data_IF_145981256105
#
_entry.id   IF_145981256105
#
_cell.length_a   1.000
_cell.length_b   1.000
_cell.length_c   1.000
_cell.angle_alpha   90.00
_cell.angle_beta   90.00
_cell.angle_gamma   90.00
#
_symmetry.space_group_name_H-M   'P 1'
#
loop_
_entity.id
_entity.type
_entity.pdbx_description
1 polymer ?
#
# COMPACT_ATOMS: atom_id res chain seq x y z
N UNK A 1 33.01 48.03 -33.19
CA UNK A 1 32.27 46.70 -32.74
C UNK A 1 32.38 45.70 -32.03
N UNK A 2 31.57 45.86 -30.46
CA UNK A 2 31.96 44.72 -29.62
C UNK A 2 30.24 43.71 -29.58
N UNK A 3 30.31 43.15 -30.10
CA UNK A 3 28.94 42.57 -29.25
C UNK A 3 28.86 41.76 -27.90
N UNK A 4 28.07 42.41 -27.45
CA UNK A 4 28.00 41.46 -25.64
C UNK A 4 26.91 40.53 -25.83
N UNK A 5 27.43 39.38 -25.58
CA UNK A 5 26.82 37.99 -25.41
C UNK A 5 25.85 38.67 -24.43
N UNK A 6 24.70 38.27 -24.46
CA UNK A 6 23.52 37.82 -23.52
C UNK A 6 23.11 36.26 -23.08
N UNK A 7 23.86 36.42 -21.92
CA UNK A 7 24.19 34.74 -20.95
C UNK A 7 22.35 34.91 -20.38
N UNK A 8 21.96 33.86 -21.15
CA UNK A 8 20.82 33.33 -20.57
C UNK A 8 20.81 31.90 -19.36
N UNK A 9 20.55 31.95 -18.53
CA UNK A 9 20.10 31.96 -16.85
C UNK A 9 18.80 31.05 -16.93
N UNK A 10 19.62 29.18 -16.89
CA UNK A 10 18.41 28.35 -17.04
C UNK A 10 18.03 28.44 -15.34
N UNK A 11 17.17 28.59 -15.31
CA UNK A 11 16.15 28.62 -13.88
C UNK A 11 16.06 27.03 -14.22
N UNK A 12 16.55 26.19 -13.04
CA UNK A 12 16.22 24.65 -12.64
C UNK A 12 14.82 24.80 -11.73
N UNK A 13 13.85 24.59 -11.96
CA UNK A 13 12.68 24.37 -10.94
C UNK A 13 12.67 23.11 -10.90
N UNK A 14 12.96 22.66 -9.45
CA UNK A 14 12.92 21.38 -9.36
C UNK A 14 11.59 20.85 -8.65
N UNK A 15 10.68 20.27 -9.69
CA UNK A 15 9.64 19.40 -9.37
C UNK A 15 9.67 18.45 -8.75
N UNK A 16 9.47 18.74 -7.08
CA UNK A 16 8.75 17.88 -5.95
C UNK A 16 7.62 17.07 -6.42
N UNK A 17 7.85 15.92 -6.65
CA UNK A 17 6.45 15.18 -6.86
C UNK A 17 5.73 14.85 -5.38
N UNK A 18 5.35 16.20 -4.91
CA UNK A 18 4.40 15.36 -3.59
C UNK A 18 3.88 14.26 -4.09
N UNK A 19 3.78 12.79 -3.75
CA UNK A 19 3.21 11.56 -3.74
C UNK A 19 1.86 12.00 -3.12
N UNK A 20 1.18 12.53 -4.03
CA UNK A 20 -0.32 12.51 -3.43
C UNK A 20 -1.26 11.24 -3.23
N UNK A 21 -1.45 11.26 -1.44
CA UNK A 21 -2.13 10.32 -1.22
C UNK A 21 -3.39 9.90 -1.97
N UNK A 22 -3.54 9.48 -2.94
CA UNK A 22 -4.59 9.15 -3.62
C UNK A 22 -5.51 8.67 -2.99
N UNK A 23 -7.17 9.00 -2.90
CA UNK A 23 -8.34 8.68 -1.97
C UNK A 23 -8.93 6.97 -3.30
N UNK A 24 -9.17 6.76 -2.03
CA UNK A 24 -9.80 4.96 -2.76
C UNK A 24 -11.19 4.98 -3.07
N UNK A 25 -11.64 5.10 -3.38
CA UNK A 25 -13.06 4.91 -4.08
C UNK A 25 -13.68 3.29 -3.95
N UNK A 26 -13.22 2.60 -4.20
CA UNK A 26 -13.52 0.89 -4.97
C UNK A 26 -12.91 -0.49 -3.74
N UNK A 27 -13.51 -1.41 -3.92
CA UNK A 27 -12.53 -2.79 -3.28
C UNK A 27 -11.42 -2.86 -3.92
N UNK A 28 -11.53 -3.02 -5.01
CA UNK A 28 -10.52 -3.10 -5.75
C UNK A 28 -8.77 -2.55 -5.61
N UNK A 29 -9.49 -1.28 -5.68
CA UNK A 29 -8.29 -0.32 -5.52
C UNK A 29 -7.62 -0.25 -4.07
N UNK A 30 -8.32 -0.98 -3.09
CA UNK A 30 -8.06 -1.09 -1.34
C UNK A 30 -7.36 -2.56 -1.97
N UNK A 31 -7.65 -3.47 -2.32
CA UNK A 31 -6.77 -4.42 -2.58
C UNK A 31 -5.51 -4.50 -2.99
N UNK A 32 -5.75 -3.60 -4.14
CA UNK A 32 -4.15 -3.40 -5.30
C UNK A 32 -3.15 -2.61 -4.05
N UNK A 33 -4.10 -1.17 -3.47
CA UNK A 33 -3.37 -0.79 -2.40
C UNK A 33 -2.79 -1.61 -1.16
N UNK A 34 -3.40 -2.38 -0.48
CA UNK A 34 -3.21 -3.36 -0.09
C UNK A 34 -2.10 -4.48 0.15
N UNK A 35 -1.78 -4.51 -1.20
CA UNK A 35 -0.95 -5.84 -2.05
C UNK A 35 0.51 -5.02 -2.24
N UNK A 36 0.39 -3.59 -2.40
CA UNK A 36 1.67 -2.54 -2.65
C UNK A 36 1.92 -2.43 -1.35
N UNK A 37 1.26 -2.29 -0.04
CA UNK A 37 1.78 -1.76 1.47
C UNK A 37 2.36 -3.23 1.55
N UNK A 38 1.99 -4.24 1.48
CA UNK A 38 1.96 -5.47 2.41
C UNK A 38 3.35 -5.88 1.89
N UNK A 39 3.82 -6.14 0.29
CA UNK A 39 5.01 -5.80 -0.04
C UNK A 39 5.93 -4.83 -0.13
N UNK A 40 6.00 -3.39 0.05
CA UNK A 40 6.62 -2.39 0.39
C UNK A 40 7.13 -2.45 1.82
N UNK A 41 6.55 -2.75 2.77
CA UNK A 41 6.41 -2.99 4.40
C UNK A 41 6.82 -4.34 4.69
N UNK A 42 7.30 -5.06 3.79
CA UNK A 42 7.16 -6.63 4.38
C UNK A 42 6.55 -7.81 5.32
N UNK A 43 5.21 -6.82 5.33
CA UNK A 43 4.51 -7.58 6.27
C UNK A 43 3.87 -8.78 5.96
N UNK A 44 4.22 -9.82 5.51
CA UNK A 44 4.33 -11.05 5.27
C UNK A 44 5.70 -11.19 4.52
N UNK A 45 6.17 -12.72 4.67
CA UNK A 45 7.35 -13.51 4.19
C UNK A 45 6.40 -14.31 3.06
N UNK A 46 5.17 -14.26 2.72
CA UNK A 46 4.25 -14.82 1.81
C UNK A 46 4.42 -13.47 0.16
N UNK A 47 4.95 -14.11 -0.78
CA UNK A 47 5.10 -13.47 -1.88
C UNK A 47 3.25 -13.18 -2.44
N UNK A 48 3.34 -11.89 -2.51
CA UNK A 48 1.83 -11.24 -2.97
C UNK A 48 1.06 -11.70 -3.50
N UNK A 49 1.40 -13.08 -4.81
CA UNK A 49 0.61 -13.56 -5.28
C UNK A 49 0.16 -15.17 -4.83
N UNK A 50 0.73 -15.25 -3.60
CA UNK A 50 -0.13 -16.29 -2.27
C UNK A 50 -0.55 -15.59 -1.53
N UNK A 51 -1.27 -14.30 -1.53
CA UNK A 51 -1.93 -13.56 -0.37
C UNK A 51 -3.33 -13.61 -1.48
N UNK A 52 -4.48 -13.89 -0.38
CA UNK A 52 -5.58 -12.84 -0.97
C UNK A 52 -6.14 -11.98 0.23
N UNK A 53 -6.57 -10.81 -0.34
CA UNK A 53 -6.94 -9.90 0.05
C UNK A 53 -8.24 -9.59 0.16
N UNK A 54 -9.24 -10.00 1.12
CA UNK A 54 -10.85 -9.91 1.34
C UNK A 54 -10.99 -8.10 1.69
N UNK A 55 -12.00 -7.76 1.16
CA UNK A 55 -12.42 -6.76 1.08
C UNK A 55 -13.88 -6.40 1.49
N UNK A 56 -14.20 -5.21 2.81
CA UNK A 56 -15.20 -5.04 3.62
C UNK A 56 -14.91 -3.34 3.36
N UNK A 57 -15.92 -2.70 2.63
CA UNK A 57 -16.32 -1.58 2.75
C UNK A 57 -16.79 -1.17 3.93
N UNK A 58 -16.46 0.10 4.92
CA UNK A 58 -17.06 0.64 5.64
C UNK A 58 -16.91 2.10 5.58
N UNK A 59 -17.54 2.83 6.33
CA UNK A 59 -18.45 4.62 5.86
C UNK A 59 -16.97 5.01 5.18
N UNK A 60 -15.92 4.97 6.30
CA UNK A 60 -14.83 6.04 6.41
C UNK A 60 -13.26 5.49 5.90
N UNK A 61 -13.28 3.90 5.64
CA UNK A 61 -12.13 3.44 5.20
C UNK A 61 -13.00 2.06 4.61
N UNK A 62 -11.89 1.34 4.11
CA UNK A 62 -12.12 -0.15 3.68
C UNK A 62 -11.01 -0.98 4.98
N UNK A 63 -11.44 -2.03 5.25
CA UNK A 63 -11.16 -3.13 6.03
C UNK A 63 -10.80 -4.25 4.89
N UNK A 64 -9.02 -4.69 5.29
CA UNK A 64 -9.03 -5.43 4.40
C UNK A 64 -8.09 -6.48 5.23
N UNK A 65 -8.92 -7.54 5.02
CA UNK A 65 -8.14 -9.32 5.71
C UNK A 65 -7.38 -9.69 4.54
N UNK A 66 -6.04 -9.60 5.16
CA UNK A 66 -5.22 -10.43 4.26
C UNK A 66 -5.21 -11.84 4.63
N UNK A 67 -5.23 -12.44 3.81
CA UNK A 67 -5.56 -14.70 4.25
C UNK A 67 -4.00 -14.84 3.32
N UNK A 68 -3.65 -15.99 3.92
CA UNK A 68 -3.16 -16.76 3.20
C UNK A 68 -3.65 -17.84 1.85
N UNK A 69 -3.24 -17.86 0.52
CA UNK A 69 -3.66 -18.69 -0.59
C UNK A 69 -2.90 -20.04 -0.42
N UNK A 70 -3.34 -20.78 -0.05
CA UNK A 70 -3.05 -21.93 -0.81
C UNK A 70 -3.75 -22.50 -1.86
N UNK A 71 -2.54 -23.18 -2.54
CA UNK A 71 -2.22 -23.48 -3.86
C UNK A 71 -1.30 -24.19 -3.90
N UNK A 72 -1.32 -25.21 -5.07
CA UNK A 72 -0.12 -25.80 -5.20
C UNK A 72 1.46 -25.23 -5.05
N UNK A 73 1.04 -23.86 -6.10
CA UNK A 73 2.28 -22.95 -5.79
C UNK A 73 2.86 -22.35 -4.67
N UNK A 74 1.86 -22.41 -3.66
CA UNK A 74 1.75 -21.27 -2.59
C UNK A 74 2.34 -21.98 -1.44
N UNK A 75 1.65 -23.51 -2.00
CA UNK A 75 1.72 -24.21 -0.40
C UNK A 75 0.44 -23.91 0.59
N UNK A 76 0.42 -24.94 1.33
CA UNK A 76 -0.50 -24.50 2.89
C UNK A 76 -1.90 -25.81 2.88
N UNK A 77 -2.48 -26.12 3.69
CA UNK A 77 -4.00 -26.85 3.83
C UNK A 77 -4.87 -26.19 3.03
N UNK A 78 -5.12 -26.57 1.45
CA UNK A 78 -6.15 -26.37 0.24
C UNK A 78 -7.47 -26.03 1.46
N UNK A 79 -7.67 -26.60 2.15
CA UNK A 79 -9.26 -26.28 2.76
C UNK A 79 -9.74 -25.20 4.31
N UNK A 80 -7.95 -24.37 4.22
CA UNK A 80 -8.17 -23.49 5.21
C UNK A 80 -7.34 -22.31 4.23
N UNK A 81 -7.87 -21.15 4.63
CA UNK A 81 -7.57 -19.98 4.25
C UNK A 81 -6.98 -18.99 5.49
N UNK A 82 -6.05 -19.06 6.52
CA UNK A 82 -5.98 -18.18 7.87
C UNK A 82 -5.73 -17.09 7.60
N UNK A 83 -6.37 -15.93 8.25
CA UNK A 83 -6.14 -14.29 8.08
C UNK A 83 -4.45 -14.32 8.85
N UNK A 84 -3.64 -13.80 8.54
CA UNK A 84 -2.54 -12.99 8.56
C UNK A 84 -2.79 -11.60 9.36
N UNK A 85 -3.38 -10.95 9.10
CA UNK A 85 -3.42 -9.66 9.87
C UNK A 85 -4.50 -8.79 9.23
N UNK A 86 -5.02 -7.61 9.64
CA UNK A 86 -6.02 -6.39 9.02
C UNK A 86 -5.33 -5.03 8.76
N UNK A 87 -5.73 -4.40 7.79
CA UNK A 87 -5.65 -2.70 6.96
C UNK A 87 -6.77 -2.39 7.19
N UNK A 88 -6.63 -1.13 7.94
CA UNK A 88 -7.71 -0.22 7.48
C UNK A 88 -7.21 0.73 6.61
N UNK A 89 -8.05 0.85 5.43
CA UNK A 89 -7.49 1.96 3.91
C UNK A 89 -8.48 3.19 4.22
N UNK A 90 -8.17 4.20 5.19
CA UNK A 90 -8.93 5.45 4.53
C UNK A 90 -9.33 5.65 3.28
N UNK A 91 -10.71 6.05 3.46
CA UNK A 91 -10.88 6.38 1.54
C UNK A 91 -10.73 7.88 1.12
N UNK A 92 -10.36 8.79 1.98
CA UNK A 92 -10.32 10.46 1.77
C UNK A 92 -8.49 10.44 1.07
N UNK A 93 -7.91 9.75 1.41
CA UNK A 93 -6.32 9.75 0.96
C UNK A 93 -5.54 8.12 1.40
N UNK A 94 -6.09 7.43 1.41
CA UNK A 94 -5.16 6.05 1.01
C UNK A 94 -4.20 5.88 2.39
N UNK A 95 -4.67 6.61 3.61
CA UNK A 95 -3.46 6.33 4.13
C UNK A 95 -4.24 4.83 5.34
N UNK A 96 -3.04 4.57 5.67
CA UNK A 96 -3.21 2.60 5.98
C UNK A 96 -2.59 2.48 7.40
N UNK A 97 -3.41 2.02 8.41
CA UNK A 97 -3.08 1.30 9.65
C UNK A 97 -3.40 -0.43 9.73
N UNK A 98 -2.51 -0.82 10.56
CA UNK A 98 -2.46 -2.67 10.09
C UNK A 98 -1.97 -2.86 11.65
N UNK A 99 -2.69 -3.81 12.12
CA UNK A 99 -2.65 -4.97 13.73
C UNK A 99 -1.54 -6.25 13.17
N UNK A 100 -0.38 -6.09 12.17
CA UNK A 100 0.04 -6.73 12.11
C UNK A 100 1.16 -7.09 12.97
N UNK A 101 1.14 -5.71 13.67
CA UNK A 101 2.81 -6.31 14.66
C UNK A 101 2.46 -7.12 16.23
N UNK A 102 0.95 -7.35 16.55
CA UNK A 102 0.59 -7.91 17.65
C UNK A 102 -0.64 -8.73 17.52
N UNK A 103 -1.41 -8.38 16.34
CA UNK A 103 -3.06 -9.30 16.15
C UNK A 103 -3.58 -8.56 16.39
N UNK A 104 -4.05 -7.46 17.36
CA UNK A 104 -4.64 -7.27 18.25
C UNK A 104 -4.75 -5.21 18.00
N UNK A 105 -4.15 -4.96 17.75
CA UNK A 105 -4.05 -2.80 17.92
C UNK A 105 -3.83 -2.30 16.22
N UNK A 106 -4.42 -1.77 15.78
CA UNK A 106 -4.26 -0.85 14.24
C UNK A 106 -3.18 0.09 14.70
N UNK A 107 -2.04 -0.34 14.32
CA UNK A 107 -0.65 0.85 14.38
C UNK A 107 -0.56 1.68 12.83
N UNK A 108 0.16 2.61 12.41
CA UNK A 108 0.79 2.77 11.31
C UNK A 108 1.59 2.27 11.07
N UNK A 109 1.81 2.38 9.82
CA UNK A 109 3.11 0.80 9.06
C UNK A 109 4.59 2.05 9.57
N UNK A 110 5.56 1.28 9.87
CA UNK A 110 6.84 1.72 10.19
C UNK A 110 6.99 2.93 9.34
N UNK A 111 7.93 3.80 9.26
CA UNK A 111 8.42 4.49 8.62
C UNK A 111 9.46 3.72 7.56
N UNK A 112 9.85 3.66 6.32
CA UNK A 112 10.93 2.80 5.56
C UNK A 112 11.58 3.78 6.26
N UNK A 113 13.33 3.01 6.59
CA UNK A 113 14.54 3.07 6.82
C UNK A 113 15.04 4.04 5.16
#
# INVERSE_FOLDING_TARGET
MRARLVTFGLLLASAHAMASERAISTADQAADRAAEVAQTHHLSSNRTQCLLFDVSDEKSYFMVAVHEKHTPECGGDPNTAPVLFFMKLRKRDGYVVTNRRDGEHFAPLPRKP
#
